data_IF_322954241186
#
_entry.id   IF_322954241186
#
_cell.length_a   1.000
_cell.length_b   1.000
_cell.length_c   1.000
_cell.angle_alpha   90.00
_cell.angle_beta   90.00
_cell.angle_gamma   90.00
#
_symmetry.space_group_name_H-M   'P 1'
#
loop_
_entity.id
_entity.type
_entity.pdbx_description
1 polymer ?
#
# COMPACT_ATOMS: atom_id res chain seq x y z
N UNK A 1 -26.49 -6.60 -4.28
CA UNK A 1 -26.82 -5.22 -5.12
C UNK A 1 -26.32 -4.31 -4.09
N UNK A 2 -25.07 -3.71 -3.20
CA UNK A 2 -25.37 -2.26 -2.57
C UNK A 2 -24.77 -1.48 -3.59
N UNK A 3 -25.43 -0.54 -3.23
CA UNK A 3 -24.85 0.68 -4.48
C UNK A 3 -23.48 1.33 -3.89
N UNK A 4 -22.51 1.39 -4.66
CA UNK A 4 -21.50 1.91 -4.53
C UNK A 4 -21.55 3.56 -4.76
N UNK A 5 -21.29 4.32 -3.59
CA UNK A 5 -21.28 5.71 -4.23
C UNK A 5 -19.90 6.47 -4.79
N UNK A 6 -19.73 6.90 -5.43
CA UNK A 6 -19.00 7.06 -6.62
C UNK A 6 -17.56 8.38 -5.15
N UNK A 7 -15.95 7.41 -4.88
CA UNK A 7 -15.63 8.34 -4.04
C UNK A 7 -15.42 9.95 -4.53
N UNK A 8 -15.43 10.37 -5.72
CA UNK A 8 -15.99 11.74 -6.20
C UNK A 8 -16.66 12.79 -6.01
N UNK A 9 -17.74 12.25 -5.48
CA UNK A 9 -18.68 12.88 -5.15
C UNK A 9 -18.48 13.51 -3.38
N UNK A 10 -18.24 12.73 -2.45
CA UNK A 10 -17.55 12.98 -1.25
C UNK A 10 -16.45 14.19 -1.05
N UNK A 11 -15.75 13.88 -1.87
CA UNK A 11 -14.56 14.82 -1.77
C UNK A 11 -14.65 15.76 -1.77
N UNK A 12 -15.90 16.44 -2.92
CA UNK A 12 -16.38 18.21 -2.43
C UNK A 12 -17.12 18.64 -1.44
N UNK A 13 -17.89 17.66 -0.70
CA UNK A 13 -18.29 18.20 0.19
C UNK A 13 -17.19 18.07 1.50
N UNK A 14 -16.64 17.63 1.38
CA UNK A 14 -15.87 17.68 2.83
C UNK A 14 -15.26 19.35 2.77
N UNK A 15 -14.56 19.36 1.85
CA UNK A 15 -13.31 20.55 1.35
C UNK A 15 -14.46 22.08 2.17
N UNK A 16 -15.99 22.26 2.26
CA UNK A 16 -16.59 23.53 2.27
C UNK A 16 -16.22 23.65 3.84
N UNK A 17 -15.84 22.49 5.02
CA UNK A 17 -16.08 23.19 6.30
C UNK A 17 -14.80 23.75 7.22
N UNK A 18 -13.52 23.35 6.64
CA UNK A 18 -12.10 24.04 7.02
C UNK A 18 -11.95 25.04 6.85
N UNK A 19 -12.43 26.25 7.83
CA UNK A 19 -12.07 27.23 8.46
C UNK A 19 -10.21 26.73 9.23
N UNK A 20 -9.39 27.32 8.44
CA UNK A 20 -8.30 27.39 9.14
C UNK A 20 -7.59 27.88 10.41
N UNK A 21 -7.27 27.75 11.45
CA UNK A 21 -7.52 28.76 12.94
C UNK A 21 -6.30 29.42 12.27
N UNK A 22 -6.33 30.64 11.74
CA UNK A 22 -5.25 31.70 11.64
C UNK A 22 -4.77 31.57 12.87
N UNK A 23 -3.10 31.67 12.88
CA UNK A 23 -2.34 31.05 13.25
C UNK A 23 -2.23 33.30 14.09
N UNK A 24 -2.20 33.04 15.38
CA UNK A 24 -1.93 34.07 15.84
C UNK A 24 -1.16 34.70 16.14
N UNK A 25 -0.39 36.13 16.17
CA UNK A 25 0.54 36.85 16.13
C UNK A 25 0.69 36.99 17.64
N UNK A 26 1.87 36.61 18.13
CA UNK A 26 2.13 36.67 19.61
C UNK A 26 1.99 37.96 20.49
N UNK A 27 0.76 36.91 21.86
CA UNK A 27 0.82 37.76 23.20
C UNK A 27 -0.25 36.75 23.87
N UNK A 28 0.23 35.04 23.64
CA UNK A 28 -0.83 34.43 24.22
C UNK A 28 -0.92 32.68 23.30
N UNK A 29 -0.59 31.83 23.77
CA UNK A 29 -1.69 30.70 22.81
C UNK A 29 -2.98 30.35 23.34
N UNK A 30 -3.76 29.74 22.84
CA UNK A 30 -4.85 28.82 22.79
C UNK A 30 -5.62 27.61 22.94
N UNK A 31 -5.55 27.12 23.77
CA UNK A 31 -5.91 25.54 23.77
C UNK A 31 -7.51 25.55 22.87
N UNK A 32 -7.34 24.67 21.95
CA UNK A 32 -8.27 24.38 21.60
C UNK A 32 -9.29 23.28 21.95
N UNK A 33 -10.83 24.31 21.80
CA UNK A 33 -12.09 23.33 22.23
C UNK A 33 -11.91 21.91 21.62
N UNK A 34 -12.51 20.52 22.49
CA UNK A 34 -13.02 19.86 21.68
C UNK A 34 -11.89 18.85 22.25
N UNK A 35 -11.15 17.70 21.52
CA UNK A 35 -9.92 16.71 21.77
C UNK A 35 -9.12 17.60 22.65
N UNK A 36 -9.02 16.58 23.82
CA UNK A 36 -7.35 16.98 24.48
C UNK A 36 -6.21 16.60 23.92
N UNK A 37 -5.16 17.39 24.10
CA UNK A 37 -3.58 17.00 23.54
C UNK A 37 -3.11 16.16 24.46
N UNK A 38 -2.22 15.20 23.85
CA UNK A 38 -2.12 14.64 25.39
C UNK A 38 -0.46 15.16 25.03
N UNK A 39 0.40 14.75 26.21
CA UNK A 39 1.89 15.10 26.74
C UNK A 39 2.13 14.17 26.87
N UNK A 40 3.35 13.56 25.78
CA UNK A 40 4.09 12.76 26.22
C UNK A 40 4.69 12.22 27.33
N UNK A 41 5.19 11.07 27.96
CA UNK A 41 6.36 10.98 29.04
C UNK A 41 7.42 12.01 28.69
N UNK A 42 7.99 11.74 27.36
CA UNK A 42 9.12 12.22 27.39
C UNK A 42 9.24 13.33 26.98
N UNK A 43 8.07 14.51 27.05
CA UNK A 43 8.51 15.38 27.21
C UNK A 43 7.50 16.28 28.26
N UNK A 44 7.78 15.58 29.62
CA UNK A 44 6.91 16.29 30.90
C UNK A 44 7.85 16.90 31.13
N UNK A 45 9.16 17.09 30.84
CA UNK A 45 9.85 18.20 31.48
C UNK A 45 9.98 19.68 30.67
N UNK A 46 9.43 19.70 29.64
CA UNK A 46 9.29 20.22 28.35
C UNK A 46 8.19 21.60 29.24
N UNK A 47 8.51 22.44 29.16
CA UNK A 47 7.64 23.66 29.49
C UNK A 47 6.67 24.00 28.24
N UNK A 48 5.73 23.48 28.07
CA UNK A 48 4.74 23.93 27.16
C UNK A 48 4.36 25.12 26.73
N UNK A 49 4.19 25.91 28.19
CA UNK A 49 3.24 27.25 28.00
C UNK A 49 4.93 28.22 28.04
N UNK A 50 6.10 27.68 27.86
CA UNK A 50 7.52 28.98 27.55
C UNK A 50 7.48 28.72 26.25
N UNK A 51 7.53 30.00 26.05
CA UNK A 51 7.61 30.48 24.28
C UNK A 51 9.29 29.72 23.95
N UNK A 52 9.70 29.96 24.67
CA UNK A 52 11.13 29.26 24.48
C UNK A 52 11.31 27.55 25.02
N UNK A 53 10.83 27.29 25.23
CA UNK A 53 10.85 25.51 25.25
C UNK A 53 10.85 24.96 23.86
N UNK A 54 11.21 23.86 23.81
CA UNK A 54 11.53 23.21 22.39
C UNK A 54 10.77 23.13 21.56
N UNK A 55 9.12 22.42 22.50
CA UNK A 55 8.06 22.13 22.11
C UNK A 55 7.08 23.28 22.85
N UNK A 56 6.34 23.56 22.10
CA UNK A 56 5.78 24.79 23.04
C UNK A 56 4.05 25.23 22.35
N UNK A 57 2.85 25.81 23.02
CA UNK A 57 2.11 25.97 22.68
C UNK A 57 1.55 27.37 21.85
N UNK A 58 2.70 27.88 21.71
CA UNK A 58 2.92 29.18 20.98
C UNK A 58 3.25 28.21 19.54
N UNK A 59 4.28 27.67 19.21
CA UNK A 59 4.44 26.88 17.85
C UNK A 59 3.46 25.52 17.52
N UNK A 60 2.41 25.75 17.75
CA UNK A 60 1.28 24.37 17.53
C UNK A 60 -0.13 25.28 16.88
N UNK A 61 -0.78 24.08 16.06
CA UNK A 61 -1.81 24.16 15.50
C UNK A 61 -2.11 23.07 15.04
N UNK A 62 -3.72 23.39 15.18
CA UNK A 62 -4.78 22.21 15.37
C UNK A 62 -5.79 22.01 14.18
N UNK A 63 -6.25 21.16 14.05
CA UNK A 63 -7.79 20.72 13.44
C UNK A 63 -8.35 19.89 13.86
N UNK A 64 -9.74 19.40 14.07
CA UNK A 64 -10.47 18.98 15.34
C UNK A 64 -9.73 17.31 15.80
N UNK A 65 -9.47 17.16 14.49
CA UNK A 65 -8.51 15.52 15.03
C UNK A 65 -7.23 15.24 15.54
N UNK A 66 -6.29 16.50 15.22
CA UNK A 66 -5.09 16.40 14.96
C UNK A 66 -4.13 17.41 15.36
N UNK A 67 -3.29 17.64 16.46
CA UNK A 67 -2.38 18.86 16.56
C UNK A 67 -0.95 18.78 16.15
N UNK A 68 -0.47 19.77 15.57
CA UNK A 68 0.74 20.17 14.79
C UNK A 68 1.44 20.90 15.62
N UNK A 69 2.83 20.24 15.93
CA UNK A 69 4.05 21.23 16.85
C UNK A 69 5.08 20.98 16.14
N UNK A 70 5.07 22.82 16.13
CA UNK A 70 7.23 22.71 15.60
C UNK A 70 8.14 23.04 16.38
N UNK A 71 9.41 22.68 16.28
CA UNK A 71 10.39 22.58 17.16
C UNK A 71 10.35 24.29 17.27
N UNK A 72 11.25 24.76 18.23
CA UNK A 72 12.07 26.41 18.60
C UNK A 72 12.65 26.64 17.19
N UNK A 73 13.35 25.84 16.25
CA UNK A 73 13.83 25.83 15.25
C UNK A 73 13.82 26.69 14.10
N UNK A 74 12.60 26.79 13.81
CA UNK A 74 11.02 26.95 13.11
C UNK A 74 10.85 28.47 13.14
N UNK A 75 10.80 29.02 14.88
CA UNK A 75 10.59 30.20 14.78
C UNK A 75 9.03 30.14 14.83
N UNK A 76 7.99 30.96 14.96
CA UNK A 76 6.66 30.92 15.03
C UNK A 76 5.93 31.31 13.72
N UNK A 77 6.51 31.21 12.87
CA UNK A 77 5.78 31.03 11.32
C UNK A 77 6.44 30.11 10.54
N UNK A 78 5.89 29.27 10.26
CA UNK A 78 6.25 28.42 9.67
C UNK A 78 6.69 28.45 7.96
N UNK A 79 6.15 29.35 7.46
CA UNK A 79 6.25 30.17 5.98
C UNK A 79 7.47 30.86 6.19
N UNK A 80 7.99 31.21 7.15
CA UNK A 80 9.38 32.43 7.23
C UNK A 80 10.80 31.35 8.24
N UNK A 81 10.03 30.33 8.45
CA UNK A 81 11.60 29.59 8.83
C UNK A 81 12.65 29.45 8.33
N UNK A 82 13.49 30.21 9.40
CA UNK A 82 15.19 30.13 8.82
C UNK A 82 15.45 28.73 8.16
N UNK A 83 16.36 28.83 7.16
CA UNK A 83 17.32 28.23 6.45
C UNK A 83 18.15 27.74 7.18
N UNK A 84 18.08 25.94 7.40
CA UNK A 84 19.15 25.20 8.06
C UNK A 84 20.49 25.02 6.88
N UNK A 85 21.56 25.36 7.41
CA UNK A 85 22.48 24.61 6.60
C UNK A 85 22.46 25.30 5.18
N UNK A 86 21.58 26.31 4.81
CA UNK A 86 21.32 26.61 3.31
C UNK A 86 20.19 25.69 2.81
N UNK A 87 19.51 25.07 3.76
CA UNK A 87 18.47 24.01 3.15
C UNK A 87 16.67 24.96 3.74
N UNK A 88 16.05 25.27 2.89
CA UNK A 88 14.79 25.95 3.42
C UNK A 88 14.48 25.04 3.96
N UNK A 89 13.63 25.29 5.57
CA UNK A 89 13.46 24.62 6.55
C UNK A 89 11.74 25.16 6.45
N UNK A 90 11.38 26.18 5.56
CA UNK A 90 9.05 26.56 5.07
C UNK A 90 8.65 25.40 4.93
N UNK A 91 7.10 25.50 5.61
CA UNK A 91 6.19 24.73 5.54
C UNK A 91 5.05 25.16 5.00
N UNK A 92 4.10 24.66 3.99
CA UNK A 92 2.87 25.56 3.84
C UNK A 92 1.72 24.37 5.14
N UNK A 93 1.24 25.59 6.36
CA UNK A 93 0.71 24.92 6.95
C UNK A 93 -0.82 24.47 7.17
N UNK A 94 -1.35 25.64 6.08
CA UNK A 94 -2.52 25.38 5.73
C UNK A 94 -2.78 23.97 5.15
N UNK A 95 -1.75 24.19 4.11
CA UNK A 95 -1.69 22.98 3.22
C UNK A 95 -1.57 21.75 4.07
N UNK A 96 -0.54 21.53 5.09
CA UNK A 96 -0.67 20.27 6.01
C UNK A 96 -1.80 20.07 6.70
N UNK A 97 -2.07 20.94 7.08
CA UNK A 97 -3.36 20.77 8.36
C UNK A 97 -4.79 20.15 7.40
N UNK A 98 -5.07 20.83 6.41
CA UNK A 98 -6.15 20.50 5.17
C UNK A 98 -5.60 18.77 4.59
N UNK A 99 -4.65 18.52 4.31
CA UNK A 99 -4.57 17.32 4.00
C UNK A 99 -4.57 16.38 5.06
N UNK A 100 -3.79 16.37 6.51
CA UNK A 100 -4.08 15.56 7.70
C UNK A 100 -5.22 15.34 7.76
N UNK A 101 -6.13 16.11 8.24
CA UNK A 101 -7.44 16.22 8.58
C UNK A 101 -8.54 15.80 7.31
N UNK A 102 -8.29 15.55 5.90
CA UNK A 102 -8.60 15.14 5.01
C UNK A 102 -8.45 13.18 5.38
N UNK A 103 -7.03 12.92 5.63
CA UNK A 103 -6.82 12.00 5.54
C UNK A 103 -6.76 10.89 6.91
N UNK A 104 -7.12 11.90 7.93
CA UNK A 104 -7.95 11.44 8.84
C UNK A 104 -9.06 10.76 8.86
N UNK A 105 -9.58 11.69 8.49
CA UNK A 105 -11.69 11.64 7.88
C UNK A 105 -11.58 10.41 7.09
N UNK A 106 -10.80 10.00 5.97
CA UNK A 106 -11.07 8.96 5.18
C UNK A 106 -10.10 7.58 5.88
N UNK A 107 -9.29 7.61 6.44
CA UNK A 107 -8.75 6.69 7.54
C UNK A 107 -10.07 5.96 8.68
N UNK A 108 -10.67 7.01 9.55
CA UNK A 108 -11.34 7.12 10.36
C UNK A 108 -12.78 6.09 9.73
N UNK A 109 -13.33 7.32 8.57
CA UNK A 109 -14.73 7.01 8.33
C UNK A 109 -15.19 6.05 7.15
N UNK A 110 -14.18 6.22 6.56
CA UNK A 110 -14.41 5.14 5.26
C UNK A 110 -13.57 4.05 5.08
N UNK A 111 -12.27 3.96 6.25
CA UNK A 111 -11.37 2.57 6.79
C UNK A 111 -12.08 1.88 7.37
N UNK A 112 -12.66 3.21 8.06
CA UNK A 112 -12.81 2.06 9.73
C UNK A 112 -12.06 2.00 10.73
N UNK A 113 -10.90 2.34 10.85
CA UNK A 113 -9.70 2.59 11.46
C UNK A 113 -10.00 2.46 13.33
N UNK A 114 -10.32 3.68 13.48
CA UNK A 114 -11.26 4.17 14.37
C UNK A 114 -12.27 3.46 15.22
N UNK A 115 -12.80 2.85 15.94
CA UNK A 115 -14.37 2.06 16.69
C UNK A 115 -14.38 3.06 17.68
N UNK A 116 -16.15 3.33 18.26
CA UNK A 116 -16.38 3.91 19.67
C UNK A 116 -15.44 3.80 20.28
N UNK A 117 -15.46 4.43 21.21
CA UNK A 117 -14.50 4.27 22.62
C UNK A 117 -13.18 4.13 22.62
N UNK A 118 -12.41 4.36 21.29
CA UNK A 118 -10.81 4.20 20.90
C UNK A 118 -10.35 5.60 21.56
N UNK A 119 -9.11 5.77 22.36
CA UNK A 119 -8.25 7.07 22.79
C UNK A 119 -8.27 8.28 21.88
N UNK A 120 -8.01 7.67 20.51
CA UNK A 120 -8.45 8.90 19.39
C UNK A 120 -9.72 9.73 19.44
N UNK A 121 -10.86 9.30 20.29
CA UNK A 121 -11.83 10.06 20.41
C UNK A 121 -11.86 11.29 21.56
N UNK A 122 -10.92 10.92 22.36
CA UNK A 122 -10.68 11.95 23.83
C UNK A 122 -9.09 12.83 23.64
N UNK A 123 -8.69 12.17 22.49
CA UNK A 123 -6.76 12.75 22.30
C UNK A 123 -6.80 13.24 20.67
N UNK A 124 -6.43 14.08 20.08
CA UNK A 124 -5.94 14.28 18.83
C UNK A 124 -4.48 13.52 18.80
N UNK A 125 -4.78 12.88 17.55
CA UNK A 125 -3.16 12.65 17.01
C UNK A 125 -2.49 13.50 16.66
N UNK A 126 -0.50 13.25 16.80
CA UNK A 126 0.16 14.17 16.80
C UNK A 126 1.40 14.43 15.49
N UNK A 127 1.25 15.17 15.12
CA UNK A 127 2.41 16.11 14.13
C UNK A 127 3.22 16.65 14.78
N UNK A 128 4.37 16.27 14.53
CA UNK A 128 5.69 16.45 15.33
C UNK A 128 6.72 17.38 14.08
N UNK A 129 6.80 18.14 13.89
CA UNK A 129 7.81 18.66 12.58
C UNK A 129 9.21 19.28 13.28
N UNK A 130 9.93 18.69 13.29
CA UNK A 130 11.75 18.54 13.87
C UNK A 130 12.14 19.44 12.45
N UNK A 131 12.50 20.51 13.19
CA UNK A 131 13.63 21.21 12.41
C UNK A 131 15.51 20.50 11.90
N UNK A 132 14.94 19.99 10.91
CA UNK A 132 16.51 18.78 11.17
C UNK A 132 16.42 18.67 9.31
N UNK A 133 17.68 18.45 9.22
CA UNK A 133 17.98 18.35 8.11
C UNK A 133 17.83 16.20 7.65
N UNK A 134 17.99 15.47 8.59
CA UNK A 134 17.77 14.54 8.35
C UNK A 134 16.60 13.86 8.17
N UNK A 135 16.45 12.57 6.93
CA UNK A 135 15.34 12.53 5.76
C UNK A 135 14.03 11.73 6.99
N UNK A 136 14.13 12.39 8.01
CA UNK A 136 13.07 11.82 9.18
C UNK A 136 12.05 12.08 8.72
N UNK A 137 10.68 10.68 8.27
CA UNK A 137 9.62 10.16 8.51
C UNK A 137 9.32 9.20 9.18
N UNK A 138 8.41 9.21 9.95
CA UNK A 138 8.00 7.66 11.28
C UNK A 138 6.67 8.01 11.83
N UNK A 139 5.83 7.51 11.31
CA UNK A 139 4.63 7.18 11.91
C UNK A 139 4.37 5.70 13.27
N UNK A 140 3.92 6.51 14.22
CA UNK A 140 3.40 5.37 15.08
C UNK A 140 2.71 6.04 16.28
N UNK A 141 3.33 5.96 17.39
CA UNK A 141 2.59 6.36 18.95
C UNK A 141 3.64 6.94 19.90
N UNK A 142 2.24 7.77 20.94
CA UNK A 142 3.05 8.20 22.00
C UNK A 142 2.85 7.11 23.06
N UNK A 143 3.31 6.66 23.98
CA UNK A 143 3.08 6.27 25.29
C UNK A 143 1.80 5.07 25.31
N UNK A 144 1.68 4.08 24.28
CA UNK A 144 0.89 3.34 23.91
C UNK A 144 -0.54 3.79 23.95
N UNK A 145 -0.35 5.26 24.46
CA UNK A 145 -2.07 5.99 24.15
C UNK A 145 -2.84 6.62 22.94
N UNK A 146 -2.10 7.39 22.01
CA UNK A 146 -2.04 7.89 21.15
C UNK A 146 -1.53 8.02 19.70
N UNK A 147 -1.59 7.69 18.35
CA UNK A 147 -1.01 7.94 17.33
C UNK A 147 -0.60 8.96 16.89
N UNK A 148 0.94 9.04 16.61
CA UNK A 148 1.69 10.07 16.66
C UNK A 148 2.68 9.62 15.01
N UNK A 149 3.46 10.96 14.05
CA UNK A 149 3.95 10.85 13.33
C UNK A 149 5.13 12.27 13.48
N UNK A 150 6.56 12.00 13.35
CA UNK A 150 7.31 12.89 13.64
C UNK A 150 7.85 13.00 11.83
N UNK A 151 8.42 13.98 11.84
CA UNK A 151 8.51 14.40 10.44
C UNK A 151 9.29 15.62 10.18
N UNK A 152 10.37 15.91 8.52
CA UNK A 152 11.01 16.56 8.56
C UNK A 152 10.99 17.26 7.26
N UNK A 153 11.26 18.81 7.24
CA UNK A 153 10.50 19.29 6.37
C UNK A 153 11.04 19.08 4.64
N UNK A 154 12.17 18.51 4.68
CA UNK A 154 12.48 17.76 3.39
C UNK A 154 11.54 16.46 2.84
N UNK A 155 10.30 16.13 3.53
CA UNK A 155 10.05 14.94 3.08
C UNK A 155 8.51 15.58 2.86
N UNK A 156 8.21 16.99 2.89
CA UNK A 156 7.10 17.32 2.79
C UNK A 156 7.30 18.66 2.04
N UNK A 157 7.68 18.98 0.92
CA UNK A 157 7.42 19.58 -0.07
C UNK A 157 6.63 19.75 -0.73
N UNK A 158 6.09 18.55 -1.33
CA UNK A 158 5.34 18.13 -2.49
C UNK A 158 4.22 18.65 -1.85
N UNK A 159 2.64 18.91 -2.59
CA UNK A 159 1.56 19.60 -2.42
C UNK A 159 0.53 18.63 -1.93
N UNK A 160 1.01 17.08 -2.54
CA UNK A 160 0.06 16.05 -1.97
C UNK A 160 0.11 15.56 -0.83
N UNK A 161 1.29 15.74 -0.15
CA UNK A 161 1.71 15.23 0.64
C UNK A 161 1.90 13.62 1.47
N UNK A 162 2.40 12.93 0.31
CA UNK A 162 2.39 11.49 0.10
C UNK A 162 3.16 11.07 1.17
N UNK A 163 4.13 11.20 1.83
CA UNK A 163 4.54 11.16 2.73
C UNK A 163 3.64 11.10 4.11
N UNK A 164 3.42 12.33 3.95
CA UNK A 164 2.16 12.20 5.63
C UNK A 164 1.16 11.29 5.31
N UNK A 165 0.21 10.89 4.61
CA UNK A 165 -0.16 9.75 4.68
C UNK A 165 0.00 8.81 4.60
N UNK A 166 1.03 8.12 4.19
CA UNK A 166 1.77 6.84 4.51
C UNK A 166 1.82 7.09 6.03
N UNK A 167 2.60 8.01 6.71
CA UNK A 167 2.82 8.13 8.34
C UNK A 167 1.58 7.87 9.01
N UNK A 168 0.70 8.86 8.32
CA UNK A 168 -0.62 8.70 9.10
C UNK A 168 -0.92 7.69 9.32
N UNK A 169 -0.87 6.96 7.97
CA UNK A 169 -1.65 5.59 7.90
C UNK A 169 -0.94 4.53 9.06
N UNK A 170 0.41 4.72 9.49
CA UNK A 170 1.02 3.34 10.50
C UNK A 170 0.72 4.19 11.84
N UNK A 171 -0.04 5.56 12.13
CA UNK A 171 -0.28 6.20 13.56
C UNK A 171 -1.87 5.15 13.29
N UNK A 172 -2.29 4.93 12.73
CA UNK A 172 -4.05 4.28 12.47
C UNK A 172 -3.76 2.57 12.91
N UNK A 173 -2.45 2.16 11.88
CA UNK A 173 -2.36 0.66 12.21
C UNK A 173 -2.13 0.32 13.86
N UNK A 174 -1.28 1.93 14.22
CA UNK A 174 -0.80 1.29 15.68
C UNK A 174 -2.14 1.52 16.62
N UNK A 175 -2.59 2.80 16.30
CA UNK A 175 -4.20 2.74 17.39
C UNK A 175 -5.13 1.75 17.41
N UNK A 176 -5.15 0.59 16.34
CA UNK A 176 -6.11 -0.55 16.50
C UNK A 176 -5.29 -1.23 17.70
N UNK A 177 -4.16 -1.39 17.78
CA UNK A 177 -3.42 -1.85 19.05
C UNK A 177 -3.12 -1.58 20.44
N UNK A 178 -3.16 -0.01 20.30
CA UNK A 178 -3.57 0.50 21.09
C UNK A 178 -4.83 0.71 22.00
N UNK A 179 -5.58 0.63 21.10
CA UNK A 179 -7.59 0.27 21.69
C UNK A 179 -7.60 -0.90 22.30
N UNK A 180 -6.05 -1.47 22.45
CA UNK A 180 -6.66 -3.19 22.84
C UNK A 180 -7.07 -4.34 21.64
N UNK A 181 -6.64 -4.29 20.41
CA UNK A 181 -7.20 -5.04 19.62
C UNK A 181 -5.95 -5.58 19.09
N UNK A 182 -5.90 -7.21 18.13
CA UNK A 182 -5.27 -7.91 17.67
C UNK A 182 -4.16 -6.50 16.83
N UNK A 183 -2.97 -7.01 16.06
CA UNK A 183 -2.24 -6.18 15.25
C UNK A 183 -1.07 -7.37 14.14
N UNK A 184 -1.57 -6.47 13.34
CA UNK A 184 -0.57 -7.05 12.33
C UNK A 184 0.93 -6.92 12.61
N UNK A 185 1.83 -7.21 11.82
CA UNK A 185 3.22 -7.40 11.50
C UNK A 185 4.51 -7.21 10.29
N UNK A 186 5.51 -7.45 10.78
CA UNK A 186 6.20 -7.03 9.39
C UNK A 186 5.92 -6.38 8.02
N UNK A 187 6.32 -6.78 6.77
CA UNK A 187 6.15 -5.93 5.46
C UNK A 187 4.75 -5.64 5.48
N UNK A 188 3.97 -6.31 6.09
CA UNK A 188 2.23 -5.70 5.82
C UNK A 188 2.17 -4.20 6.26
N UNK A 189 3.02 -3.37 7.22
CA UNK A 189 2.51 -2.25 7.61
C UNK A 189 3.03 -1.56 6.67
N UNK A 190 4.07 -1.68 6.28
CA UNK A 190 4.89 -0.76 5.22
C UNK A 190 3.30 -0.75 3.81
N UNK A 191 2.94 -2.15 3.17
CA UNK A 191 2.21 -2.48 2.25
C UNK A 191 1.06 -1.70 2.31
N UNK A 192 0.88 -1.58 3.28
CA UNK A 192 -1.16 -1.38 3.85
C UNK A 192 -0.85 0.15 4.08
N UNK A 193 0.37 0.87 4.86
CA UNK A 193 0.47 2.24 4.99
C UNK A 193 0.40 2.67 3.11
N UNK A 194 1.61 2.12 2.49
CA UNK A 194 1.10 2.62 0.58
C UNK A 194 -0.30 2.19 0.20
N UNK A 195 -0.90 1.22 0.70
CA UNK A 195 -2.20 0.80 0.13
C UNK A 195 -3.17 1.85 0.89
N UNK A 196 -3.11 2.90 1.91
CA UNK A 196 -3.82 3.76 2.89
C UNK A 196 -3.33 4.73 2.40
N UNK A 197 -2.25 5.37 1.30
CA UNK A 197 -1.89 6.49 0.71
C UNK A 197 -2.69 6.41 -0.47
N UNK A 198 -2.88 5.40 -1.50
CA UNK A 198 -3.62 5.07 -2.47
C UNK A 198 -4.99 5.52 -2.22
N UNK A 199 -5.28 5.10 -1.15
CA UNK A 199 -6.38 5.45 -0.59
C UNK A 199 -6.99 7.17 -1.44
N UNK A 200 -6.19 7.68 -0.51
CA UNK A 200 -6.27 9.37 -0.11
C UNK A 200 -5.98 10.03 -1.26
N UNK A 201 -4.51 9.65 -2.33
CA UNK A 201 -3.99 10.36 -3.62
C UNK A 201 -4.41 9.30 -4.39
N UNK A 202 -4.98 9.20 -5.37
CA UNK A 202 -4.79 8.56 -6.68
C UNK A 202 -3.98 8.19 -7.49
N UNK A 203 -3.58 9.16 -7.83
CA UNK A 203 -2.00 9.47 -8.55
C UNK A 203 -0.96 8.77 -7.89
N UNK A 204 -1.19 8.12 -6.97
CA UNK A 204 0.36 7.47 -6.33
C UNK A 204 0.92 7.30 -7.20
N UNK A 205 1.06 5.99 -8.13
CA UNK A 205 1.68 5.14 -9.28
C UNK A 205 1.78 5.82 -10.35
N UNK A 206 1.25 7.56 -10.14
CA UNK A 206 1.96 8.46 -11.32
C UNK A 206 2.83 9.33 -10.93
N UNK A 207 2.71 9.71 -9.64
CA UNK A 207 3.66 10.99 -8.34
C UNK A 207 4.63 10.17 -8.27
N UNK A 208 4.81 8.94 -7.61
CA UNK A 208 5.69 7.87 -7.17
C UNK A 208 5.90 6.57 -8.04
N UNK A 209 5.80 7.13 -9.51
CA UNK A 209 6.20 5.76 -10.70
C UNK A 209 7.20 5.12 -10.31
N UNK A 210 8.42 5.24 -9.11
CA UNK A 210 9.52 4.75 -8.84
C UNK A 210 8.65 3.35 -8.24
N UNK A 211 8.36 3.10 -7.30
CA UNK A 211 7.53 2.03 -6.54
C UNK A 211 7.03 1.14 -7.59
N UNK A 212 6.37 1.75 -8.87
CA UNK A 212 6.38 0.75 -10.02
C UNK A 212 7.02 0.03 -10.87
N UNK A 213 7.99 1.01 -11.03
CA UNK A 213 9.19 0.24 -11.65
C UNK A 213 9.95 -0.65 -10.89
N UNK A 214 10.26 -0.35 -9.91
CA UNK A 214 10.67 -1.70 -8.84
C UNK A 214 9.83 -2.27 -8.86
N UNK A 215 8.79 -2.46 -9.04
CA UNK A 215 7.60 -3.94 -8.51
C UNK A 215 7.67 -4.53 -10.00
N UNK A 216 7.59 -3.24 -11.16
CA UNK A 216 7.86 -4.57 -12.12
C UNK A 216 8.83 -5.74 -12.34
N UNK A 217 9.94 -5.62 -11.66
CA UNK A 217 11.35 -6.21 -11.65
C UNK A 217 11.26 -7.01 -10.89
N UNK A 218 10.40 -7.84 -9.72
CA UNK A 218 10.16 -8.24 -8.46
C UNK A 218 9.02 -8.64 -8.41
N UNK A 219 7.91 -8.66 -9.50
CA UNK A 219 6.63 -9.77 -9.66
C UNK A 219 6.66 -10.98 -9.21
N UNK A 220 8.26 -11.53 -9.75
CA UNK A 220 8.33 -13.19 -9.33
C UNK A 220 8.05 -13.64 -8.09
N UNK A 221 8.68 -12.13 -7.28
CA UNK A 221 8.91 -12.67 -5.63
C UNK A 221 7.75 -13.23 -4.88
N UNK A 222 7.74 -14.00 -3.65
CA UNK A 222 6.70 -14.32 -2.62
C UNK A 222 5.74 -13.21 -2.38
N UNK A 223 4.31 -13.48 -2.39
CA UNK A 223 3.23 -12.40 -1.63
C UNK A 223 3.97 -11.89 -0.21
N UNK A 224 3.73 -10.79 -0.35
CA UNK A 224 4.20 -9.75 1.05
C UNK A 224 5.77 -9.87 0.92
N UNK A 225 6.80 -10.25 0.29
CA UNK A 225 8.39 -10.42 -0.01
C UNK A 225 8.80 -8.81 0.73
N UNK A 226 9.77 -8.62 1.35
CA UNK A 226 10.07 -7.79 1.93
C UNK A 226 10.44 -6.78 1.13
N UNK A 227 10.99 -7.08 0.08
CA UNK A 227 11.81 -6.21 -1.26
C UNK A 227 10.48 -5.51 -1.78
N UNK A 228 9.34 -5.78 -1.71
CA UNK A 228 8.15 -5.18 -2.40
C UNK A 228 7.49 -4.36 -1.29
N UNK A 229 7.86 -4.17 -0.20
CA UNK A 229 6.53 -4.07 0.91
C UNK A 229 6.44 -2.34 0.62
N UNK A 230 7.17 -1.78 -0.12
CA UNK A 230 6.72 0.01 0.12
C UNK A 230 5.66 -0.26 -1.57
N UNK A 231 6.40 -1.43 -2.60
CA UNK A 231 5.79 -1.53 -3.84
C UNK A 231 4.59 -2.49 -4.07
N UNK A 232 3.93 -2.53 -3.72
CA UNK A 232 3.24 -3.70 -4.00
C UNK A 232 1.74 -3.65 -3.56
N UNK A 233 1.28 -2.67 -3.39
CA UNK A 233 -0.27 -2.85 -2.56
C UNK A 233 -1.19 -3.31 -3.58
N UNK A 234 -0.71 -3.82 -4.62
CA UNK A 234 -2.07 -4.40 -5.50
C UNK A 234 -2.74 -5.44 -5.17
N UNK A 235 -2.60 -6.30 -4.41
CA UNK A 235 -3.19 -7.23 -3.67
C UNK A 235 -4.35 -6.74 -2.55
N UNK A 236 -3.73 -5.84 -1.84
CA UNK A 236 -4.43 -4.93 -0.79
C UNK A 236 -5.49 -4.35 -1.43
N UNK A 237 -5.22 -3.61 -3.10
CA UNK A 237 -6.43 -2.66 -3.61
C UNK A 237 -7.08 -3.77 -4.12
N UNK A 238 -6.97 -5.46 -4.71
CA UNK A 238 -8.10 -6.36 -4.89
C UNK A 238 -8.97 -6.45 -4.06
N UNK A 239 -8.44 -6.86 -2.88
CA UNK A 239 -9.26 -7.49 -1.90
C UNK A 239 -10.16 -6.07 -0.91
N UNK A 240 -9.90 -4.77 -1.43
CA UNK A 240 -10.59 -3.85 -1.15
C UNK A 240 -11.56 -3.30 -1.61
N UNK A 241 -11.12 -4.25 -3.12
CA UNK A 241 -12.43 -3.86 -4.19
C UNK A 241 -13.60 -5.25 -3.59
N UNK A 242 -13.20 -6.08 -3.44
CA UNK A 242 -14.12 -7.03 -3.29
C UNK A 242 -14.96 -7.38 -1.91
N UNK A 243 -14.17 -6.72 -1.14
CA UNK A 243 -15.05 -6.32 0.50
C UNK A 243 -14.85 -5.24 0.85
N UNK A 244 -14.87 -4.17 0.39
CA UNK A 244 -14.76 -2.83 0.53
C UNK A 244 -13.63 -2.59 1.30
N UNK A 245 -13.59 -0.95 2.10
CA UNK A 245 -12.32 -0.36 2.17
C UNK A 245 -12.07 -0.71 4.11
N UNK A 246 -13.31 -0.96 4.63
CA UNK A 246 -12.65 -1.90 5.85
C UNK A 246 -12.34 -2.71 6.28
N UNK A 247 -12.26 -3.48 5.14
CA UNK A 247 -11.52 -4.72 5.17
C UNK A 247 -10.09 -4.79 5.83
N UNK A 248 -9.57 -3.68 5.70
CA UNK A 248 -8.15 -3.46 6.21
C UNK A 248 -7.72 -3.82 7.65
N UNK A 249 -9.02 -2.55 8.51
CA UNK A 249 -8.75 -2.74 9.69
C UNK A 249 -9.69 -3.42 10.24
N UNK A 250 -10.28 -4.26 10.06
CA UNK A 250 -10.70 -5.58 10.10
C UNK A 250 -9.91 -6.85 9.80
N UNK A 251 -9.02 -6.57 9.20
CA UNK A 251 -7.76 -7.52 9.67
C UNK A 251 -6.59 -7.13 10.21
N UNK A 252 -6.46 -6.28 10.90
CA UNK A 252 -5.76 -5.46 11.88
C UNK A 252 -6.25 -6.10 13.46
N UNK A 253 -7.69 -5.58 13.07
CA UNK A 253 -7.89 -6.30 14.53
C UNK A 253 -8.37 -8.09 14.78
N UNK A 254 -8.63 -8.46 13.37
CA UNK A 254 -8.84 -9.76 13.82
C UNK A 254 -6.95 -10.37 13.25
N UNK A 255 -6.46 -10.43 13.24
CA UNK A 255 -4.94 -10.86 13.06
C UNK A 255 -4.53 -11.76 14.12
N UNK A 256 -3.59 -12.45 14.13
CA UNK A 256 -3.43 -13.25 15.32
C UNK A 256 -1.62 -13.90 15.45
N UNK A 257 -1.47 -13.71 17.05
CA UNK A 257 0.15 -13.59 16.65
C UNK A 257 0.46 -14.87 15.86
N UNK A 258 1.23 -14.80 15.65
CA UNK A 258 2.00 -16.01 14.16
C UNK A 258 1.45 -16.20 13.01
N UNK A 259 0.69 -15.40 12.68
CA UNK A 259 -0.43 -15.77 11.60
C UNK A 259 0.51 -14.44 10.15
N UNK A 260 0.80 -14.53 9.48
CA UNK A 260 1.00 -13.18 8.42
C UNK A 260 -0.52 -13.05 8.19
N UNK A 261 -0.25 -11.76 6.86
CA UNK A 261 -1.87 -11.21 6.92
C UNK A 261 -2.47 -12.24 5.82
N UNK A 262 -1.81 -12.83 5.06
CA UNK A 262 -2.23 -14.06 4.38
C UNK A 262 -2.92 -14.78 4.46
N UNK A 263 -2.36 -15.62 5.63
CA UNK A 263 -3.03 -16.26 6.81
C UNK A 263 -4.35 -15.80 7.49
N UNK A 264 -4.06 -14.36 7.84
CA UNK A 264 -5.14 -14.17 8.54
C UNK A 264 -6.50 -13.65 7.70
N UNK A 265 -5.90 -13.36 6.22
CA UNK A 265 -6.99 -12.96 5.56
C UNK A 265 -8.10 -14.45 4.86
N UNK A 266 -7.06 -15.51 5.18
CA UNK A 266 -7.53 -16.90 4.44
C UNK A 266 -8.86 -17.22 5.53
N UNK A 267 -8.01 -17.42 7.19
CA UNK A 267 -8.98 -17.79 8.27
C UNK A 267 -10.20 -17.01 8.22
N UNK A 268 -10.14 -15.16 7.96
CA UNK A 268 -11.00 -14.29 8.18
C UNK A 268 -12.35 -14.66 7.49
N UNK A 269 -11.91 -14.67 6.04
CA UNK A 269 -12.77 -14.52 4.83
C UNK A 269 -13.19 -16.63 3.82
N UNK A 270 -12.77 -17.33 4.86
CA UNK A 270 -12.79 -18.89 4.74
C UNK A 270 -12.09 -19.17 3.19
N UNK A 271 -11.32 -18.40 3.13
CA UNK A 271 -10.36 -18.64 1.76
C UNK A 271 -9.54 -19.85 1.89
N UNK A 272 -9.69 -20.87 0.96
CA UNK A 272 -8.64 -21.75 1.35
C UNK A 272 -7.34 -21.41 0.04
N UNK A 273 -6.29 -22.41 0.32
CA UNK A 273 -5.17 -22.31 -0.62
C UNK A 273 -5.35 -22.22 -1.92
N UNK A 274 -6.09 -23.00 -2.27
CA UNK A 274 -6.54 -23.78 -3.86
C UNK A 274 -7.28 -21.88 -3.96
N UNK A 275 -8.35 -21.12 -3.58
CA UNK A 275 -9.19 -20.13 -3.88
C UNK A 275 -7.97 -18.89 -3.54
N UNK A 276 -7.05 -18.95 -2.58
CA UNK A 276 -5.98 -17.71 -2.83
C UNK A 276 -5.47 -18.04 -3.79
N UNK A 277 -5.13 -18.78 -4.55
CA UNK A 277 -4.25 -18.75 -5.87
C UNK A 277 -5.24 -18.39 -7.10
N UNK A 278 -6.52 -19.12 -6.82
CA UNK A 278 -7.76 -18.18 -7.91
C UNK A 278 -8.09 -17.15 -8.19
N UNK A 279 -7.82 -16.51 -6.50
CA UNK A 279 -7.65 -14.96 -6.42
C UNK A 279 -6.73 -14.27 -6.63
N UNK A 280 -5.65 -14.71 -6.23
CA UNK A 280 -4.51 -14.00 -7.08
C UNK A 280 -4.33 -14.00 -8.96
N UNK A 281 -4.66 -14.63 -9.56
CA UNK A 281 -4.78 -15.24 -10.54
C UNK A 281 -5.47 -14.12 -11.43
N UNK A 282 -6.77 -13.99 -11.09
CA UNK A 282 -7.60 -12.69 -10.91
C UNK A 282 -6.92 -11.35 -11.15
N UNK A 283 -6.54 -11.21 -9.43
CA UNK A 283 -5.90 -9.87 -9.40
C UNK A 283 -4.72 -9.68 -9.97
N UNK A 284 -3.88 -10.36 -10.26
CA UNK A 284 -2.86 -10.13 -11.47
C UNK A 284 -3.15 -10.39 -12.56
N UNK A 285 -4.43 -10.63 -13.50
CA UNK A 285 -4.68 -10.45 -14.62
C UNK A 285 -5.12 -9.18 -14.51
N UNK A 286 -5.73 -8.87 -13.87
CA UNK A 286 -6.97 -7.14 -13.91
C UNK A 286 -5.44 -6.14 -13.68
N UNK A 287 -4.49 -6.21 -13.19
CA UNK A 287 -3.02 -5.47 -12.55
C UNK A 287 -2.52 -5.32 -14.19
N UNK A 288 -2.28 -5.84 -15.10
CA UNK A 288 -2.05 -5.44 -16.77
C UNK A 288 -2.30 -4.43 -17.31
N UNK A 289 -3.68 -4.37 -16.71
CA UNK A 289 -4.68 -2.98 -17.63
C UNK A 289 -5.28 -2.15 -16.62
N UNK A 290 -4.38 -2.43 -15.15
CA UNK A 290 -4.92 -1.73 -13.91
C UNK A 290 -6.66 -1.75 -14.08
N UNK A 291 -7.07 -3.05 -14.13
CA UNK A 291 -8.55 -3.16 -13.91
C UNK A 291 -9.73 -3.64 -12.85
N UNK A 292 -9.05 -1.90 -11.72
CA UNK A 292 -9.45 -1.78 -10.51
C UNK A 292 -10.47 -0.43 -10.86
N UNK A 293 -11.89 -0.12 -10.55
CA UNK A 293 -12.89 0.49 -10.71
C UNK A 293 -12.05 2.11 -10.69
N UNK A 294 -11.82 2.13 -9.33
CA UNK A 294 -11.45 3.13 -8.67
C UNK A 294 -9.98 3.41 -8.65
N UNK A 295 -9.24 3.20 -9.34
CA UNK A 295 -7.72 3.30 -9.80
C UNK A 295 -7.45 3.25 -11.19
N UNK A 296 -8.50 2.78 -12.11
CA UNK A 296 -7.87 2.51 -13.10
C UNK A 296 -7.88 4.03 -14.64
N UNK A 297 -8.36 5.09 -13.89
CA UNK A 297 -8.63 6.12 -14.66
C UNK A 297 -7.12 6.79 -14.50
N UNK A 298 -6.62 7.06 -13.60
CA UNK A 298 -5.47 7.17 -13.25
C UNK A 298 -4.13 6.34 -13.55
N UNK A 299 -4.15 5.35 -13.88
CA UNK A 299 -3.55 3.81 -13.39
C UNK A 299 -3.26 3.25 -15.09
N UNK A 300 -4.55 3.64 -16.02
CA UNK A 300 -4.47 2.20 -16.94
C UNK A 300 -3.34 2.91 -18.32
N UNK A 301 -2.61 4.07 -18.11
CA UNK A 301 -1.76 4.71 -18.39
C UNK A 301 -0.49 3.97 -18.67
N UNK A 302 -0.03 2.96 -17.24
CA UNK A 302 0.80 1.77 -17.22
C UNK A 302 0.10 0.29 -17.62
N UNK A 303 -0.75 0.40 -18.18
CA UNK A 303 -1.34 -1.04 -18.94
C UNK A 303 -0.40 -1.20 -19.98
N UNK A 304 -0.37 -2.75 -19.45
CA UNK A 304 0.83 -3.70 -20.72
C UNK A 304 2.15 -3.52 -20.35
N UNK A 305 2.83 -2.91 -19.42
CA UNK A 305 3.84 -3.13 -18.75
C UNK A 305 4.69 -3.78 -17.88
N UNK A 306 3.51 -4.54 -17.62
CA UNK A 306 4.14 -6.08 -16.57
C UNK A 306 4.38 -7.03 -17.88
N UNK A 307 6.05 -7.78 -17.49
CA UNK A 307 6.43 -8.37 -18.29
C UNK A 307 7.83 -9.01 -17.70
N UNK A 308 7.45 -10.19 -18.48
CA UNK A 308 8.65 -11.34 -17.22
C UNK A 308 9.86 -11.59 -18.62
N UNK A 309 11.09 -11.96 -17.64
CA UNK A 309 12.01 -12.16 -18.98
C UNK A 309 11.76 -13.70 -19.25
N UNK A 310 12.08 -13.99 -20.65
CA UNK A 310 11.91 -15.25 -20.89
C UNK A 310 13.55 -15.85 -21.63
N UNK A 311 13.34 -16.91 -21.48
CA UNK A 311 14.85 -17.79 -22.11
C UNK A 311 14.09 -18.97 -22.99
N UNK A 312 14.84 -19.02 -23.91
CA UNK A 312 15.14 -20.34 -25.12
C UNK A 312 15.30 -21.37 -24.83
N UNK A 313 14.57 -22.52 -25.09
CA UNK A 313 15.40 -23.77 -24.58
C UNK A 313 14.97 -24.93 -25.59
N UNK A 314 15.33 -25.69 -25.63
CA UNK A 314 15.45 -27.00 -26.53
C UNK A 314 13.96 -27.42 -26.66
N UNK A 315 14.04 -27.66 -28.69
CA UNK A 315 12.22 -27.58 -28.95
C UNK A 315 11.74 -26.63 -28.96
N UNK A 316 12.04 -25.41 -28.88
CA UNK A 316 10.88 -24.15 -29.22
C UNK A 316 10.36 -24.37 -27.80
N UNK A 317 10.72 -24.53 -26.19
CA UNK A 317 9.99 -24.26 -25.58
C UNK A 317 10.97 -22.61 -24.96
N UNK A 318 10.25 -22.01 -23.88
CA UNK A 318 10.75 -20.99 -23.36
C UNK A 318 10.22 -21.20 -21.68
N UNK A 319 11.32 -20.61 -20.66
CA UNK A 319 11.20 -20.89 -19.47
C UNK A 319 11.49 -19.10 -19.06
N UNK A 320 11.15 -18.83 -17.74
CA UNK A 320 11.02 -17.38 -17.13
C UNK A 320 12.53 -17.76 -16.43
N UNK A 321 13.01 -16.47 -16.90
CA UNK A 321 14.33 -16.36 -16.09
C UNK A 321 14.41 -16.18 -14.84
N UNK A 322 12.95 -15.60 -14.28
CA UNK A 322 12.95 -15.25 -12.58
C UNK A 322 12.01 -16.06 -12.53
N UNK A 323 11.88 -17.40 -11.59
CA UNK A 323 11.03 -18.33 -11.03
C UNK A 323 9.96 -17.99 -10.11
N UNK A 324 8.38 -17.82 -10.55
CA UNK A 324 8.30 -17.12 -9.53
C UNK A 324 8.09 -18.42 -8.33
N UNK A 325 8.29 -17.35 -6.83
CA UNK A 325 7.90 -18.08 -5.85
C UNK A 325 6.49 -18.26 -5.09
N UNK A 326 6.13 -18.92 -3.71
CA UNK A 326 4.87 -18.78 -3.23
C UNK A 326 4.28 -17.55 -3.80
N UNK A 327 3.10 -17.62 -4.30
CA UNK A 327 2.03 -16.54 -4.74
C UNK A 327 2.46 -15.32 -5.59
N UNK A 328 4.05 -15.62 -6.03
CA UNK A 328 4.57 -14.58 -7.32
C UNK A 328 4.02 -15.30 -8.33
N UNK A 329 4.09 -14.10 -9.38
CA UNK A 329 3.82 -14.08 -10.88
C UNK A 329 4.53 -13.71 -11.89
N UNK A 330 4.32 -14.67 -12.83
CA UNK A 330 4.50 -13.76 -14.31
C UNK A 330 3.89 -13.54 -15.50
N UNK A 331 4.42 -12.74 -15.88
CA UNK A 331 3.59 -12.30 -17.31
C UNK A 331 4.03 -12.96 -18.33
N UNK A 332 4.05 -13.42 -19.61
CA UNK A 332 4.73 -13.72 -20.59
C UNK A 332 3.86 -13.76 -21.71
N UNK A 333 4.75 -12.43 -22.71
CA UNK A 333 3.45 -12.04 -23.55
C UNK A 333 4.09 -13.78 -25.00
N UNK A 334 2.63 -13.16 -25.32
CA UNK A 334 2.38 -14.11 -26.05
C UNK A 334 2.16 -13.84 -27.79
N UNK A 335 2.78 -14.12 -28.73
CA UNK A 335 2.78 -13.60 -30.40
C UNK A 335 1.15 -13.50 -30.84
N UNK A 336 0.85 -12.25 -30.59
CA UNK A 336 -0.88 -12.44 -30.99
C UNK A 336 -0.84 -12.95 -33.12
N UNK A 337 -1.82 -14.04 -32.51
CA UNK A 337 -1.97 -14.52 -34.19
C UNK A 337 -2.94 -13.26 -34.73
N UNK A 338 -2.84 -13.71 -35.90
CA UNK A 338 -3.49 -13.11 -37.38
C UNK A 338 -5.07 -12.84 -37.28
N UNK A 339 -5.46 -11.71 -37.30
CA UNK A 339 -6.99 -12.49 -37.69
C UNK A 339 -7.64 -13.33 -38.01
N UNK A 340 -8.50 -13.78 -36.88
CA UNK A 340 -9.33 -15.02 -37.22
C UNK A 340 -8.16 -16.28 -37.36
N UNK A 341 -7.26 -15.73 -36.54
CA UNK A 341 -6.08 -17.26 -36.62
C UNK A 341 -6.24 -17.57 -35.20
N UNK A 342 -5.43 -18.70 -34.41
CA UNK A 342 -5.80 -19.43 -33.48
C UNK A 342 -4.33 -19.48 -32.97
N UNK A 343 -4.03 -19.16 -31.94
CA UNK A 343 -2.67 -19.56 -31.20
C UNK A 343 -2.59 -20.60 -30.18
N UNK A 344 -1.71 -21.43 -30.12
CA UNK A 344 -1.75 -22.40 -29.33
C UNK A 344 -0.98 -22.65 -28.15
N UNK A 345 -1.15 -21.87 -26.89
CA UNK A 345 -0.53 -22.24 -25.94
C UNK A 345 0.07 -23.47 -24.98
N UNK A 346 0.76 -24.07 -25.30
CA UNK A 346 1.09 -25.33 -24.42
C UNK A 346 1.73 -24.39 -22.96
N UNK A 347 1.33 -25.19 -21.71
CA UNK A 347 2.35 -24.74 -20.91
C UNK A 347 2.71 -26.45 -19.91
N UNK A 348 3.39 -26.44 -18.99
CA UNK A 348 4.01 -27.47 -18.62
C UNK A 348 4.78 -26.29 -17.40
N UNK A 349 4.22 -27.11 -15.88
CA UNK A 349 5.08 -26.91 -14.69
C UNK A 349 5.92 -28.40 -15.05
N UNK A 350 7.12 -27.49 -13.97
CA UNK A 350 8.55 -28.31 -13.93
C UNK A 350 8.74 -29.35 -12.35
N UNK A 351 8.03 -28.24 -11.45
CA UNK A 351 8.00 -28.83 -9.88
C UNK A 351 7.43 -30.21 -9.78
N UNK A 352 8.74 -31.13 -9.19
CA UNK A 352 8.35 -32.43 -9.05
C UNK A 352 8.03 -32.47 -7.56
N UNK A 353 8.08 -31.46 -6.49
CA UNK A 353 8.12 -31.20 -4.93
C UNK A 353 6.65 -31.27 -4.31
N UNK A 354 6.65 -31.78 -3.62
CA UNK A 354 5.32 -32.10 -2.81
C UNK A 354 4.64 -30.68 -2.85
N UNK A 355 3.43 -30.55 -2.57
CA UNK A 355 3.02 -28.91 -2.40
C UNK A 355 2.94 -27.72 -3.20
N UNK A 356 3.41 -27.55 -4.74
CA UNK A 356 4.01 -27.46 -5.88
C UNK A 356 2.36 -27.02 -6.70
N UNK A 357 2.07 -25.98 -7.23
CA UNK A 357 1.09 -26.17 -8.48
C UNK A 357 1.33 -24.90 -8.64
N UNK A 358 -0.49 -24.57 -9.61
CA UNK A 358 0.02 -23.11 -10.77
C UNK A 358 -1.41 -22.98 -10.19
N UNK A 359 -1.60 -21.40 -10.95
CA UNK A 359 -2.54 -20.88 -11.21
C UNK A 359 -2.31 -20.26 -12.63
N UNK A 360 -2.88 -20.06 -13.78
CA UNK A 360 -2.80 -19.57 -14.99
C UNK A 360 -3.64 -19.54 -15.83
N UNK A 361 -3.72 -18.31 -16.60
CA UNK A 361 -4.83 -18.23 -17.59
C UNK A 361 -4.51 -16.87 -18.70
N UNK A 362 -5.59 -16.85 -19.58
CA UNK A 362 -4.65 -16.11 -20.95
C UNK A 362 -5.46 -14.56 -20.20
N UNK A 363 -4.66 -13.57 -21.00
CA UNK A 363 -5.68 -12.10 -21.10
C UNK A 363 -5.23 -11.53 -21.98
N UNK A 364 -5.97 -11.56 -22.84
CA UNK A 364 -5.84 -10.24 -24.03
C UNK A 364 -6.63 -8.93 -23.91
N UNK A 365 -5.23 -8.14 -24.41
CA UNK A 365 -6.32 -6.77 -24.17
C UNK A 365 -6.45 -6.23 -25.85
N UNK A 366 -7.32 -5.28 -25.30
CA UNK A 366 -7.70 -4.55 -26.88
C UNK A 366 -6.54 -3.35 -27.06
N UNK A 367 -7.39 -2.47 -28.32
CA UNK A 367 -6.47 -0.90 -27.90
C UNK A 367 -6.69 -0.21 -27.15
N UNK A 368 -7.87 -0.22 -26.72
CA UNK A 368 -8.55 0.60 -25.70
C UNK A 368 -8.19 0.15 -24.31
N UNK A 369 -7.25 -1.01 -24.26
CA UNK A 369 -6.47 -1.31 -22.66
C UNK A 369 -8.01 -2.10 -22.42
N UNK A 370 -9.11 -2.55 -22.72
CA UNK A 370 -9.89 -3.34 -22.14
C UNK A 370 -9.15 -4.85 -21.75
N UNK A 371 -9.48 -5.54 -20.70
CA UNK A 371 -9.11 -6.88 -20.91
C UNK A 371 -9.83 -7.80 -21.44
N UNK A 372 -9.41 -8.86 -21.34
CA UNK A 372 -10.37 -9.99 -21.84
C UNK A 372 -10.15 -11.54 -21.01
N UNK A 373 -10.18 -11.97 -19.92
CA UNK A 373 -9.71 -12.84 -19.24
C UNK A 373 -10.05 -14.33 -19.75
N UNK A 374 -9.41 -15.10 -20.54
CA UNK A 374 -9.74 -16.22 -21.05
C UNK A 374 -9.52 -17.84 -20.04
N UNK A 375 -10.33 -17.20 -18.91
CA UNK A 375 -10.04 -18.50 -17.74
C UNK A 375 -9.19 -18.52 -17.27
N UNK A 376 -9.07 -19.61 -16.11
CA UNK A 376 -8.06 -20.65 -14.78
C UNK A 376 -8.12 -21.40 -14.89
N UNK A 377 -6.90 -22.01 -15.02
CA UNK A 377 -6.01 -23.44 -14.87
C UNK A 377 -5.49 -23.85 -13.92
N UNK A 378 -5.76 -24.77 -13.50
CA UNK A 378 -4.32 -25.29 -12.36
C UNK A 378 -3.77 -26.73 -12.56
N UNK A 379 -4.20 -27.30 -14.24
CA UNK A 379 -3.50 -28.84 -14.68
C UNK A 379 -2.03 -28.36 -14.70
N UNK A 380 -1.30 -28.93 -14.13
CA UNK A 380 0.30 -28.81 -14.61
C UNK A 380 0.72 -29.15 -15.61
N UNK A 381 -0.30 -29.87 -16.95
CA UNK A 381 -0.17 -29.66 -18.26
C UNK A 381 -1.13 -29.65 -18.73
N UNK A 382 -1.52 -28.54 -19.91
CA UNK A 382 -2.82 -28.16 -20.30
C UNK A 382 -1.84 -27.43 -21.57
N UNK A 383 -3.18 -27.69 -23.31
CA UNK A 383 -2.78 -27.02 -24.25
C UNK A 383 -4.14 -25.45 -23.90
N UNK A 384 -3.72 -24.22 -23.97
CA UNK A 384 -4.88 -23.17 -24.13
C UNK A 384 -5.16 -22.77 -25.43
N UNK A 385 -5.87 -22.15 -25.54
CA UNK A 385 -6.16 -21.73 -27.19
C UNK A 385 -6.62 -20.19 -27.12
N UNK A 386 -6.34 -19.34 -28.12
CA UNK A 386 -7.09 -17.75 -27.90
C UNK A 386 -6.98 -18.03 -29.85
N UNK A 387 -8.14 -17.20 -30.41
CA UNK A 387 -8.40 -17.24 -31.35
C UNK A 387 -8.88 -15.36 -31.33
N UNK A 388 -7.83 -14.74 -32.33
CA UNK A 388 -8.12 -12.92 -32.30
C UNK A 388 -9.42 -12.63 -33.24
N UNK A 389 -10.02 -11.85 -32.01
CA UNK A 389 -11.13 -11.04 -33.25
C UNK A 389 -11.14 -10.43 -33.85
N UNK A 390 -10.27 -10.04 -34.21
CA UNK A 390 -9.48 -8.51 -35.28
C UNK A 390 -9.44 -7.03 -34.41
N UNK A 391 -9.57 -6.93 -32.64
CA UNK A 391 -9.43 -5.73 -32.51
C UNK A 391 -8.55 -5.62 -30.71
N UNK A 392 -7.87 -6.85 -31.11
CA UNK A 392 -6.85 -7.26 -29.71
C UNK A 392 -5.51 -6.51 -30.31
N UNK A 393 -4.46 -5.95 -29.33
CA UNK A 393 -3.45 -5.55 -29.67
C UNK A 393 -2.02 -6.15 -28.84
N UNK A 394 -2.57 -7.03 -27.68
CA UNK A 394 -1.62 -8.02 -26.84
C UNK A 394 -2.24 -9.35 -26.28
N UNK A 395 -1.94 -10.06 -25.99
CA UNK A 395 -1.70 -11.33 -25.13
C UNK A 395 -1.10 -12.01 -24.69
N UNK A 396 -1.53 -12.09 -22.97
CA UNK A 396 -0.25 -12.19 -22.29
C UNK A 396 -0.78 -14.23 -21.64
N UNK A 397 0.19 -14.47 -21.11
CA UNK A 397 -0.03 -15.88 -20.12
C UNK A 397 0.20 -15.13 -18.82
N UNK A 398 -0.75 -15.28 -17.79
CA UNK A 398 -0.12 -15.38 -16.59
C UNK A 398 -0.27 -16.73 -15.59
N UNK A 399 1.30 -16.70 -14.36
CA UNK A 399 1.44 -17.62 -14.42
C UNK A 399 1.58 -17.38 -12.69
N UNK A 400 0.92 -17.80 -11.93
CA UNK A 400 0.67 -17.56 -10.58
C UNK A 400 1.53 -19.14 -10.02
N UNK A 401 2.84 -18.98 -9.15
CA UNK A 401 3.32 -20.44 -7.97
C UNK A 401 2.55 -19.93 -6.91
N UNK A 402 1.38 -21.44 -6.89
CA UNK A 402 0.86 -21.66 -6.06
C UNK A 402 1.12 -23.21 -5.16
N UNK A 403 1.10 -23.10 -3.51
CA UNK A 403 1.00 -24.17 -2.72
C UNK A 403 -0.59 -24.68 -3.31
N UNK A 404 -0.46 -26.06 -2.76
CA UNK A 404 -1.46 -26.82 -2.85
C UNK A 404 -2.40 -27.68 -1.88
N UNK A 405 -1.61 -27.05 -1.05
CA UNK A 405 -2.06 -27.61 0.25
C UNK A 405 -2.35 -26.85 1.73
N UNK A 406 -0.91 -26.52 2.06
CA UNK A 406 -0.44 -25.66 3.11
C UNK A 406 0.36 -24.21 2.34
N UNK A 407 0.42 -23.05 2.84
CA UNK A 407 0.66 -22.03 2.71
C UNK A 407 1.12 -21.33 3.54
N UNK A 408 3.02 -21.43 3.73
CA UNK A 408 3.80 -21.01 4.23
C UNK A 408 4.12 -19.99 3.98
N UNK A 409 4.24 -18.66 5.03
CA UNK A 409 4.52 -17.37 4.97
C UNK A 409 6.25 -16.74 4.35
N UNK A 410 6.12 -16.21 3.56
CA UNK A 410 7.87 -15.63 3.50
C UNK A 410 8.66 -15.25 5.09
N UNK A 411 9.40 -15.68 5.24
CA UNK A 411 10.11 -15.65 6.70
C UNK A 411 10.99 -13.86 6.63
N UNK A 412 10.05 -12.78 7.35
CA UNK A 412 10.76 -11.64 7.52
C UNK A 412 11.53 -11.11 8.81
N UNK A 413 12.44 -10.38 8.49
CA UNK A 413 13.19 -10.09 9.77
C UNK A 413 14.08 -8.70 9.29
N UNK A 414 13.18 -7.65 10.15
CA UNK A 414 13.84 -6.47 10.54
C UNK A 414 14.98 -6.32 10.69
N UNK A 415 16.26 -5.61 10.13
CA UNK A 415 17.37 -5.10 10.71
C UNK A 415 18.54 -6.10 9.71
N UNK A 416 18.36 -6.58 9.17
CA UNK A 416 19.02 -7.96 8.39
C UNK A 416 19.42 -7.42 6.93
N UNK A 417 20.45 -7.56 6.24
CA UNK A 417 20.98 -7.48 5.13
C UNK A 417 20.08 -8.13 3.76
N UNK A 418 19.71 -7.65 2.45
CA UNK A 418 18.91 -8.49 1.61
C UNK A 418 19.37 -9.96 1.48
N UNK A 419 20.83 -10.56 1.52
CA UNK A 419 21.22 -11.70 1.27
C UNK A 419 20.73 -13.08 2.37
N UNK A 420 20.40 -12.64 3.60
CA UNK A 420 20.28 -13.72 4.66
C UNK A 420 18.97 -13.99 4.27
N UNK A 421 18.12 -14.88 3.56
CA UNK A 421 17.25 -14.90 3.65
C UNK A 421 17.49 -16.32 4.43
N UNK A 422 16.67 -16.91 5.43
CA UNK A 422 17.22 -17.79 6.52
C UNK A 422 15.96 -18.76 6.42
N UNK A 423 15.70 -19.60 5.59
CA UNK A 423 15.65 -21.45 5.82
C UNK A 423 17.08 -21.35 5.32
N UNK A 424 17.15 -22.58 5.58
CA UNK A 424 18.47 -23.47 4.75
C UNK A 424 17.97 -24.17 3.71
N UNK A 425 16.46 -23.52 3.13
CA UNK A 425 16.00 -24.31 1.97
C UNK A 425 15.67 -22.88 0.63
N UNK A 426 15.65 -21.56 0.96
CA UNK A 426 15.45 -20.51 0.61
C UNK A 426 13.69 -20.16 -0.17
N UNK A 427 13.14 -19.96 -0.49
CA UNK A 427 11.84 -19.52 -0.68
C UNK A 427 11.31 -20.89 -1.51
N UNK A 428 9.78 -21.25 -1.73
CA UNK A 428 9.18 -22.49 -2.27
C UNK A 428 9.67 -21.44 -3.85
N UNK A 429 9.83 -22.15 -5.22
CA UNK A 429 9.91 -21.80 -6.67
C UNK A 429 8.88 -22.81 -7.31
N UNK A 430 8.01 -22.13 -8.09
CA UNK A 430 7.63 -22.88 -9.10
C UNK A 430 7.80 -22.75 -10.61
N UNK A 431 8.88 -23.67 -11.19
CA UNK A 431 9.20 -23.68 -12.01
C UNK A 431 8.26 -23.92 -13.64
N UNK A 432 8.41 -23.53 -15.01
CA UNK A 432 7.38 -24.27 -15.63
C UNK A 432 7.91 -23.86 -17.17
N UNK A 433 7.48 -24.43 -18.12
CA UNK A 433 7.77 -24.03 -19.29
C UNK A 433 6.84 -24.10 -20.22
N UNK A 434 6.52 -22.48 -21.67
CA UNK A 434 5.78 -22.37 -22.37
C UNK A 434 6.38 -22.67 -23.62
N UNK A 435 5.12 -23.13 -24.79
CA UNK A 435 5.65 -23.10 -26.24
C UNK A 435 4.30 -22.38 -27.18
N UNK A 436 4.28 -21.73 -27.62
CA UNK A 436 3.49 -21.20 -28.47
C UNK A 436 3.83 -21.15 -30.15
#
# INVERSE_FOLDING_TARGET
MKKRLSLLALATACLLGLQAQETQPSRGYTLPEGKEIYIPEELRDNDFTSPDAQWSYYRMACTPNVVCFWEKGFGDDLSKAPDLDGHPMTVDLDNLLSRVEYFYNVYRDMMGFLLPGSKAERYRMMVMLNYSLEGMAYGGCYDDVIGALWIAPNRIQDKTLNCIAHELGHSFQTQIALDGHGGGGGAIMETSAQWMLWQVNPRWTTDENYHWEAYKKDIHLSLFHFKNMYHAPFVLEYWGYRHGLTYMADMFRGGRRGEDFAQTYMRMYGVSVEQMGDELLDCYSRLITFDFPDKRKESVRYACELLSEMKDTLGGWKTPVNVPETYGFNVDEITLPAVGKTVKVQFRGLSQKENTGYRYGLVAVDNDNNPTYLGANAAPKKTLTFTNPGNMKKLYLVVVGCPTREYKPATFRWGRDDDEAQDDEGPATYPYMIKF
#
